data_IF_940567075460
#
_entry.id   IF_940567075460
#
_cell.length_a   1.000
_cell.length_b   1.000
_cell.length_c   1.000
_cell.angle_alpha   90.00
_cell.angle_beta   90.00
_cell.angle_gamma   90.00
#
_symmetry.space_group_name_H-M   'P 1'
#
loop_
_entity.id
_entity.type
_entity.pdbx_description
1 polymer ?
#
# COMPACT_ATOMS: atom_id res chain seq x y z
N UNK A 1 -11.57 12.42 28.13
CA UNK A 1 -10.78 12.47 27.09
C UNK A 1 -11.59 11.45 25.92
N UNK A 2 -11.80 11.76 24.62
CA UNK A 2 -12.15 11.18 23.76
C UNK A 2 -10.74 10.12 23.26
N UNK A 3 -11.54 8.72 23.18
CA UNK A 3 -9.89 8.38 22.98
C UNK A 3 -9.96 8.07 21.45
N UNK A 4 -9.19 8.13 20.80
CA UNK A 4 -8.88 7.96 19.35
C UNK A 4 -8.06 6.31 18.74
N UNK A 5 -8.12 5.52 19.82
CA UNK A 5 -7.89 4.21 19.25
C UNK A 5 -9.29 3.37 18.56
N UNK A 6 -8.77 2.65 17.70
CA UNK A 6 -9.42 1.86 16.66
C UNK A 6 -8.84 0.55 16.80
N UNK A 7 -9.63 -0.14 15.96
CA UNK A 7 -9.41 -1.96 15.85
C UNK A 7 -9.99 -1.73 14.14
N UNK A 8 -9.32 -2.42 13.42
CA UNK A 8 -9.62 -3.31 12.07
C UNK A 8 -8.95 -4.37 12.13
N UNK A 9 -10.15 -5.45 11.97
CA UNK A 9 -10.15 -6.70 12.21
C UNK A 9 -9.43 -7.24 13.48
N UNK A 10 -8.76 -7.91 13.44
CA UNK A 10 -7.84 -8.55 14.65
C UNK A 10 -6.99 -7.62 15.46
N UNK A 11 -6.62 -6.13 14.23
CA UNK A 11 -5.55 -5.22 14.95
C UNK A 11 -6.07 -4.27 15.96
N UNK A 12 -5.39 -3.93 16.72
CA UNK A 12 -5.58 -2.82 17.53
C UNK A 12 -4.76 -1.95 16.96
N UNK A 13 -5.06 -0.43 17.51
CA UNK A 13 -4.26 1.18 16.72
C UNK A 13 -5.01 1.97 18.31
N UNK A 14 -3.41 2.21 18.69
CA UNK A 14 -3.15 3.47 19.39
C UNK A 14 -4.39 4.64 19.10
N UNK A 15 -3.98 4.90 18.40
CA UNK A 15 -4.86 5.99 17.42
C UNK A 15 -5.23 5.61 16.16
N UNK A 16 -6.01 6.34 15.25
CA UNK A 16 -7.15 6.41 13.98
C UNK A 16 -5.89 6.94 12.67
N UNK A 17 -5.03 7.65 13.18
CA UNK A 17 -3.82 8.57 12.24
C UNK A 17 -3.33 7.76 11.32
N UNK A 18 -2.77 7.75 10.10
CA UNK A 18 -2.09 7.01 9.75
C UNK A 18 -1.41 8.23 7.99
N UNK A 19 -0.27 7.76 7.63
CA UNK A 19 0.07 8.44 6.29
C UNK A 19 -0.90 8.32 5.48
N UNK A 20 -0.79 7.95 4.06
CA UNK A 20 -1.44 7.31 3.25
C UNK A 20 -0.64 6.92 2.07
N UNK A 21 -0.87 5.68 1.41
CA UNK A 21 0.39 5.59 0.56
C UNK A 21 0.81 6.19 -0.76
N UNK A 22 1.66 6.87 -0.70
CA UNK A 22 2.57 7.56 -1.52
C UNK A 22 2.83 8.87 -0.84
N UNK A 23 2.76 9.25 -0.05
CA UNK A 23 3.00 10.19 1.43
C UNK A 23 3.85 9.44 2.14
N UNK A 24 4.98 10.33 2.13
CA UNK A 24 6.51 10.01 2.92
C UNK A 24 6.80 8.45 3.48
N UNK A 25 6.57 8.33 2.48
CA UNK A 25 6.56 6.20 2.56
C UNK A 25 7.48 5.17 1.85
N UNK A 26 8.58 6.08 0.31
CA UNK A 26 9.20 5.88 -0.21
C UNK A 26 10.12 4.93 0.61
N UNK A 27 11.11 5.13 1.12
CA UNK A 27 12.12 4.77 1.64
C UNK A 27 12.08 4.06 3.39
N UNK A 28 12.68 3.45 3.60
CA UNK A 28 12.35 2.84 5.15
C UNK A 28 13.08 4.04 6.13
N UNK A 29 13.62 5.02 5.51
CA UNK A 29 13.89 6.29 6.66
C UNK A 29 13.05 6.75 6.74
N UNK A 30 11.98 7.14 5.70
CA UNK A 30 10.75 8.07 5.95
C UNK A 30 9.98 7.55 6.52
N UNK A 31 9.59 5.51 6.35
CA UNK A 31 8.68 4.69 7.31
C UNK A 31 9.23 4.43 8.53
N UNK A 32 10.33 4.72 9.07
CA UNK A 32 10.72 4.80 10.21
C UNK A 32 10.65 5.73 11.13
N UNK A 33 10.65 7.02 10.24
CA UNK A 33 10.15 8.54 11.02
C UNK A 33 8.64 8.50 11.17
N UNK A 34 7.63 7.62 10.62
CA UNK A 34 6.58 7.59 11.16
C UNK A 34 6.26 6.42 12.00
N UNK A 35 6.68 5.72 12.02
CA UNK A 35 6.95 4.62 12.99
C UNK A 35 7.59 4.87 14.57
N UNK A 36 8.41 6.10 14.28
CA UNK A 36 8.79 6.44 15.85
C UNK A 36 7.98 7.44 15.96
N UNK A 37 6.57 8.21 15.07
CA UNK A 37 6.23 9.16 15.30
C UNK A 37 4.68 8.82 16.37
N UNK A 38 3.58 9.98 16.67
CA UNK A 38 2.68 9.34 17.51
C UNK A 38 1.33 9.11 16.43
N UNK A 39 1.47 8.48 14.98
CA UNK A 39 0.69 7.99 14.43
C UNK A 39 0.37 6.53 14.93
N UNK A 40 -0.57 6.41 14.74
CA UNK A 40 -1.09 4.83 15.26
C UNK A 40 -0.62 3.59 14.39
N UNK A 41 -0.39 4.03 13.08
CA UNK A 41 -0.39 3.06 12.00
C UNK A 41 0.66 3.84 10.99
N UNK A 42 1.21 3.47 10.06
CA UNK A 42 1.58 3.50 8.75
C UNK A 42 1.36 2.79 7.32
N UNK A 43 1.33 3.32 6.18
CA UNK A 43 1.02 2.39 4.84
C UNK A 43 2.57 2.65 4.01
N UNK A 44 3.00 1.56 3.65
CA UNK A 44 3.93 1.09 2.60
C UNK A 44 3.44 2.37 1.81
N UNK A 45 4.56 2.85 0.89
CA UNK A 45 4.32 3.02 -0.55
C UNK A 45 3.95 2.20 -1.39
N UNK A 46 3.19 2.21 -1.88
CA UNK A 46 2.59 0.95 -3.58
C UNK A 46 3.48 0.18 -4.07
N UNK A 47 3.91 -0.74 -4.13
CA UNK A 47 5.00 -1.67 -4.44
C UNK A 47 4.51 -2.40 -5.36
N UNK A 48 5.12 -2.41 -6.22
CA UNK A 48 5.07 -3.34 -7.73
C UNK A 48 5.64 -4.54 -7.88
N UNK A 49 5.89 -4.87 -8.74
CA UNK A 49 6.66 -6.56 -9.14
C UNK A 49 7.94 -6.11 -8.90
N UNK A 50 7.96 -5.41 -9.99
CA UNK A 50 9.46 -4.35 -9.90
C UNK A 50 9.46 -2.92 -9.93
N UNK A 51 10.65 -2.27 -9.30
CA UNK A 51 11.11 -0.89 -9.10
C UNK A 51 10.76 0.06 -10.13
N UNK A 52 10.20 0.90 -10.10
CA UNK A 52 9.87 1.98 -11.04
C UNK A 52 9.99 3.39 -10.53
N UNK A 53 10.94 4.15 -11.78
CA UNK A 53 11.34 5.41 -11.25
C UNK A 53 10.04 6.58 -11.03
N UNK A 54 8.60 5.88 -11.91
CA UNK A 54 7.92 6.82 -12.17
C UNK A 54 7.74 7.66 -13.52
N UNK A 55 6.90 8.54 -13.83
CA UNK A 55 6.89 9.40 -14.80
C UNK A 55 8.53 10.26 -14.99
N UNK A 56 8.65 10.15 -16.44
CA UNK A 56 9.66 11.67 -16.54
C UNK A 56 9.14 13.25 -16.22
N UNK A 57 10.17 13.72 -15.54
CA UNK A 57 9.74 15.07 -14.70
C UNK A 57 9.60 16.05 -16.22
N UNK A 58 8.54 16.99 -15.95
CA UNK A 58 8.13 17.69 -14.70
C UNK A 58 6.37 16.70 -14.58
N UNK A 59 6.66 16.44 -13.36
CA UNK A 59 5.43 15.19 -12.87
C UNK A 59 4.65 15.77 -11.62
N UNK A 60 4.98 16.58 -10.90
CA UNK A 60 4.35 17.40 -9.71
C UNK A 60 4.43 19.09 -10.42
N UNK A 61 3.17 19.63 -10.03
CA UNK A 61 3.00 21.18 -9.89
C UNK A 61 2.32 21.29 -9.09
N UNK A 62 2.64 22.90 -8.31
CA UNK A 62 1.44 23.53 -7.35
C UNK A 62 1.04 24.72 -8.15
N UNK A 63 -0.32 24.81 -7.24
CA UNK A 63 -1.19 25.34 -7.97
C UNK A 63 -1.56 26.47 -6.83
N UNK A 64 -2.78 27.63 -6.86
CA UNK A 64 -3.24 28.27 -6.05
C UNK A 64 -3.94 27.57 -5.17
N UNK A 65 -4.76 26.78 -5.81
CA UNK A 65 -6.04 26.06 -5.06
C UNK A 65 -5.23 24.42 -4.82
N UNK A 66 -3.94 24.41 -4.96
CA UNK A 66 -3.73 22.50 -4.92
C UNK A 66 -2.63 22.54 -5.43
N UNK A 67 -2.82 21.03 -5.72
CA UNK A 67 -1.18 20.16 -6.63
C UNK A 67 -1.75 19.67 -7.86
N UNK A 68 -1.21 19.67 -9.28
CA UNK A 68 -1.40 18.51 -9.99
C UNK A 68 -0.55 17.90 -10.16
N UNK A 69 -0.64 16.08 -10.08
CA UNK A 69 0.59 14.95 -10.24
C UNK A 69 0.27 14.30 -11.20
N UNK A 70 1.46 13.89 -12.39
CA UNK A 70 1.24 12.46 -12.95
C UNK A 70 2.66 11.53 -12.24
N UNK A 71 2.57 11.04 -11.21
CA UNK A 71 3.68 10.45 -10.65
C UNK A 71 4.46 9.30 -11.26
N UNK A 72 3.29 8.29 -11.96
CA UNK A 72 3.45 7.34 -12.41
C UNK A 72 4.00 6.21 -11.69
N UNK A 73 3.58 6.39 -10.41
CA UNK A 73 3.38 4.91 -9.42
C UNK A 73 5.20 4.64 -9.12
N UNK A 74 6.01 5.35 -8.51
CA UNK A 74 7.52 5.44 -8.40
C UNK A 74 7.21 4.66 -7.16
N UNK A 75 8.35 3.61 -7.28
CA UNK A 75 8.35 2.96 -6.27
C UNK A 75 9.73 1.79 -6.06
N UNK A 76 9.90 1.60 -4.81
CA UNK A 76 11.18 0.34 -4.76
C UNK A 76 11.13 -1.14 -5.11
N UNK A 77 9.56 -1.32 -5.49
CA UNK A 77 9.40 -2.70 -5.81
C UNK A 77 8.54 -3.65 -4.44
N UNK A 78 7.83 -4.33 -4.83
CA UNK A 78 7.26 -4.93 -3.66
C UNK A 78 7.84 -5.79 -2.61
N UNK A 79 9.22 -6.09 -3.27
CA UNK A 79 10.17 -6.91 -2.39
C UNK A 79 10.56 -5.84 -1.02
N UNK A 80 10.63 -4.74 -1.52
CA UNK A 80 11.57 -4.08 -0.79
C UNK A 80 10.79 -3.76 0.47
N UNK A 81 9.86 -3.74 0.50
CA UNK A 81 8.55 -3.32 1.61
C UNK A 81 8.06 -4.55 2.16
N UNK A 82 7.87 -5.60 1.92
CA UNK A 82 7.54 -7.07 2.24
C UNK A 82 8.64 -7.29 3.29
N UNK A 83 10.44 -7.25 2.98
CA UNK A 83 11.16 -7.38 3.88
C UNK A 83 11.31 -6.39 4.64
N UNK A 84 11.19 -4.90 4.72
CA UNK A 84 10.96 -4.41 6.03
C UNK A 84 9.85 -4.23 6.81
N UNK A 85 8.86 -4.41 6.46
CA UNK A 85 7.78 -4.67 7.13
C UNK A 85 7.60 -6.19 7.84
N UNK A 86 8.04 -7.00 7.19
CA UNK A 86 8.39 -8.10 7.82
C UNK A 86 9.55 -8.41 9.01
N UNK A 87 10.22 -7.78 9.06
CA UNK A 87 11.28 -7.25 9.80
C UNK A 87 11.10 -6.49 11.06
N UNK A 88 10.26 -5.78 10.22
CA UNK A 88 9.20 -4.71 11.60
C UNK A 88 8.73 -5.49 12.41
N UNK A 89 7.59 -6.12 11.50
CA UNK A 89 6.85 -6.94 12.88
C UNK A 89 7.46 -7.95 13.69
N UNK A 90 8.49 -8.30 13.74
CA UNK A 90 9.14 -9.04 14.88
C UNK A 90 10.13 -8.04 15.68
N UNK A 91 9.95 -6.44 15.76
CA UNK A 91 10.62 -5.81 16.39
C UNK A 91 9.65 -5.76 17.54
N UNK A 92 9.66 -5.72 19.08
CA UNK A 92 9.04 -5.52 20.07
C UNK A 92 8.59 -3.58 20.28
N UNK A 93 7.22 -3.83 20.38
CA UNK A 93 6.67 -2.94 20.36
C UNK A 93 6.45 -2.04 18.95
N UNK A 94 6.88 -2.41 18.11
CA UNK A 94 6.10 -2.18 16.42
C UNK A 94 5.12 -2.32 16.34
N UNK A 95 5.25 -1.05 16.08
CA UNK A 95 3.22 -1.35 15.00
C UNK A 95 2.33 -1.85 13.86
N UNK A 96 1.16 -1.83 14.16
CA UNK A 96 0.43 -2.31 13.28
C UNK A 96 0.33 -1.27 11.99
N UNK A 97 0.95 -2.20 10.53
CA UNK A 97 0.72 -1.22 9.07
C UNK A 97 1.01 -2.30 8.41
N UNK A 98 0.02 -1.36 7.31
CA UNK A 98 0.15 -1.85 6.09
C UNK A 98 1.10 -2.14 5.18
N UNK A 99 0.96 -3.28 4.02
CA UNK A 99 1.58 -3.26 2.66
C UNK A 99 0.77 -2.75 1.93
N UNK A 100 1.22 -1.72 0.91
CA UNK A 100 0.76 -1.38 -0.25
C UNK A 100 1.30 -2.02 -1.42
N UNK A 101 0.44 -2.70 -1.95
CA UNK A 101 0.72 -3.20 -3.48
C UNK A 101 -0.11 -3.26 -4.63
N UNK A 102 0.44 -2.99 -5.60
CA UNK A 102 -0.11 -3.39 -6.97
C UNK A 102 1.09 -3.94 -7.81
N UNK A 103 -0.10 -5.01 -8.81
CA UNK A 103 0.32 -5.17 -10.02
C UNK A 103 0.26 -4.68 -11.56
N UNK A 104 1.17 -4.46 -12.24
CA UNK A 104 0.80 -3.57 -13.40
C UNK A 104 -0.14 -4.48 -14.41
N UNK A 105 0.03 -5.53 -14.04
CA UNK A 105 -1.47 -6.68 -14.73
C UNK A 105 -1.60 -7.64 -13.68
N UNK A 106 -2.99 -8.07 -14.05
CA UNK A 106 -3.77 -9.31 -12.96
C UNK A 106 -2.66 -10.19 -12.89
N UNK A 107 -1.59 -10.89 -13.97
CA UNK A 107 -1.08 -12.08 -13.47
C UNK A 107 0.19 -11.34 -12.83
N UNK A 108 0.42 -10.28 -12.53
CA UNK A 108 1.80 -9.81 -12.04
C UNK A 108 0.91 -9.35 -10.74
N UNK A 109 -0.04 -8.93 -10.21
CA UNK A 109 -0.72 -8.92 -8.96
C UNK A 109 -0.98 -10.09 -8.33
N UNK A 110 -1.27 -11.31 -8.83
CA UNK A 110 -1.51 -12.72 -8.18
C UNK A 110 -0.33 -13.34 -7.95
N UNK A 111 0.95 -12.70 -8.64
CA UNK A 111 2.13 -12.84 -8.55
C UNK A 111 2.95 -12.25 -7.07
N UNK A 112 2.70 -11.61 -7.20
CA UNK A 112 2.66 -10.35 -5.88
C UNK A 112 1.83 -11.05 -4.36
N UNK A 113 0.86 -11.36 -4.70
CA UNK A 113 -0.47 -11.72 -3.45
C UNK A 113 0.38 -12.86 -3.09
N UNK A 114 0.79 -13.95 -4.25
CA UNK A 114 1.35 -15.67 -3.67
C UNK A 114 2.75 -15.72 -2.64
N UNK A 115 3.58 -14.54 -3.47
CA UNK A 115 4.16 -14.08 -2.57
C UNK A 115 4.40 -13.72 -1.24
N UNK A 116 3.68 -12.30 -1.25
CA UNK A 116 3.05 -12.30 0.06
C UNK A 116 2.04 -13.14 1.07
N UNK A 117 1.66 -14.09 0.21
CA UNK A 117 1.04 -15.42 0.87
C UNK A 117 1.65 -16.31 1.57
N UNK A 118 2.58 -16.55 1.11
CA UNK A 118 3.59 -17.83 1.19
C UNK A 118 4.90 -17.31 1.96
N UNK A 119 5.24 -15.45 2.46
CA UNK A 119 5.98 -14.94 3.36
C UNK A 119 5.49 -14.73 4.71
N UNK A 120 6.16 -14.67 5.57
CA UNK A 120 6.28 -14.64 7.02
C UNK A 120 5.55 -13.49 7.58
N UNK A 121 5.09 -12.19 6.61
CA UNK A 121 4.59 -11.44 7.00
C UNK A 121 3.04 -11.74 7.49
N UNK A 122 2.44 -11.17 8.17
CA UNK A 122 1.43 -11.38 9.41
C UNK A 122 0.29 -10.12 9.30
N UNK A 123 0.77 -9.15 8.96
CA UNK A 123 0.11 -7.39 8.95
C UNK A 123 -1.03 -7.37 7.81
N UNK A 124 -0.87 -6.14 8.05
CA UNK A 124 -2.31 -5.68 6.75
C UNK A 124 -1.93 -5.63 5.44
N UNK A 125 -2.37 -6.48 4.08
CA UNK A 125 -2.11 -5.80 2.93
C UNK A 125 -3.59 -5.21 2.18
N UNK A 126 -2.72 -3.56 1.93
CA UNK A 126 -3.61 -3.21 1.50
C UNK A 126 -3.49 -3.46 -0.58
N UNK A 127 -4.80 -3.76 -1.10
CA UNK A 127 -4.42 -3.78 -2.34
C UNK A 127 -5.18 -2.52 -3.57
N UNK A 128 -3.84 -1.73 -3.54
CA UNK A 128 -4.39 -0.48 -4.74
C UNK A 128 -4.74 -0.61 -5.74
N UNK A 129 -6.25 -0.34 -6.11
CA UNK A 129 -7.17 -0.41 -7.44
C UNK A 129 -7.12 1.10 -7.71
N UNK A 130 -6.62 1.89 -7.29
CA UNK A 130 -7.25 3.79 -7.15
C UNK A 130 -5.82 4.43 -8.30
N UNK A 131 -4.67 3.59 -8.17
CA UNK A 131 -3.94 4.50 -9.20
C UNK A 131 -4.20 4.90 -10.66
N UNK A 132 -4.29 6.19 -10.94
CA UNK A 132 -4.90 6.82 -12.35
C UNK A 132 -3.53 7.33 -13.13
N UNK A 133 -2.40 6.92 -12.31
CA UNK A 133 -1.08 7.81 -13.03
C UNK A 133 -0.66 6.87 -13.70
N UNK A 134 -1.02 5.70 -14.61
CA UNK A 134 -0.12 4.88 -15.43
C UNK A 134 -1.35 4.70 -16.77
N UNK A 135 -0.06 5.18 -17.73
CA UNK A 135 -0.44 5.31 -19.19
C UNK A 135 -1.37 4.31 -19.48
N UNK A 136 -2.38 4.23 -20.37
CA UNK A 136 -3.07 3.55 -20.86
C UNK A 136 -3.79 2.68 -20.26
N UNK A 137 -3.89 2.85 -19.01
CA UNK A 137 -4.97 2.16 -18.34
C UNK A 137 -5.62 2.60 -17.31
N UNK A 138 -6.55 2.34 -17.50
CA UNK A 138 -8.18 2.27 -16.55
C UNK A 138 -7.86 2.08 -15.36
N UNK A 139 -8.33 2.78 -14.42
CA UNK A 139 -8.54 2.55 -13.19
C UNK A 139 -9.67 1.48 -13.01
N UNK A 140 -9.10 0.24 -12.15
CA UNK A 140 -9.72 -1.16 -12.40
C UNK A 140 -11.32 -0.86 -11.43
N UNK A 141 -10.85 -0.18 -10.56
CA UNK A 141 -11.86 0.20 -9.57
C UNK A 141 -13.38 0.59 -9.74
N UNK A 142 -13.12 1.34 -11.48
CA UNK A 142 -14.50 1.59 -12.12
C UNK A 142 -14.58 0.68 -12.54
N UNK A 143 -14.10 -0.44 -12.77
CA UNK A 143 -14.98 -1.60 -13.79
C UNK A 143 -15.34 -2.25 -12.60
N UNK A 144 -16.89 -2.35 -12.23
CA UNK A 144 -16.71 -2.96 -11.04
C UNK A 144 -16.96 -5.02 -11.30
N UNK A 145 -17.36 -5.58 -12.39
CA UNK A 145 -17.16 -6.79 -13.12
C UNK A 145 -15.58 -7.54 -12.51
N UNK A 146 -14.85 -6.11 -13.32
CA UNK A 146 -13.61 -6.73 -13.73
C UNK A 146 -13.00 -6.66 -11.85
N UNK A 147 -13.35 -5.54 -11.10
CA UNK A 147 -12.79 -5.66 -9.95
C UNK A 147 -13.50 -7.15 -9.28
N UNK A 148 -14.63 -7.31 -8.79
CA UNK A 148 -15.20 -8.50 -8.51
C UNK A 148 -14.56 -9.72 -8.74
N UNK A 149 -14.36 -9.79 -9.92
CA UNK A 149 -14.06 -11.84 -10.47
C UNK A 149 -12.49 -11.28 -10.14
N UNK A 150 -11.81 -10.30 -9.96
CA UNK A 150 -10.54 -10.52 -9.67
C UNK A 150 -10.24 -10.99 -8.11
N UNK A 151 -10.82 -10.47 -7.05
CA UNK A 151 -11.17 -10.41 -5.80
C UNK A 151 -11.70 -11.72 -5.71
N UNK A 152 -12.37 -12.18 -6.28
CA UNK A 152 -12.70 -13.90 -6.00
C UNK A 152 -11.64 -14.76 -6.30
N UNK A 153 -10.73 -14.22 -7.66
CA UNK A 153 -9.92 -15.03 -7.89
C UNK A 153 -8.81 -15.11 -6.65
N UNK A 154 -8.42 -14.13 -6.08
CA UNK A 154 -7.85 -13.50 -5.14
C UNK A 154 -7.74 -14.43 -3.67
N UNK A 155 -9.03 -14.17 -3.17
CA UNK A 155 -9.64 -15.04 -2.02
C UNK A 155 -9.71 -16.27 -2.19
N UNK A 156 -9.55 -17.45 -3.15
CA UNK A 156 -9.16 -18.29 -4.01
C UNK A 156 -7.94 -19.28 -2.96
N UNK A 157 -6.70 -18.31 -2.94
CA UNK A 157 -5.56 -18.54 -2.21
C UNK A 157 -5.18 -17.25 -0.74
N UNK A 158 -5.82 -16.29 -0.89
CA UNK A 158 -5.03 -14.91 -0.06
C UNK A 158 -5.84 -15.51 0.89
N UNK A 159 -5.56 -15.52 1.98
CA UNK A 159 -6.41 -15.86 3.09
C UNK A 159 -6.29 -14.76 4.15
N UNK A 160 -4.94 -13.77 4.17
CA UNK A 160 -4.42 -12.48 5.13
C UNK A 160 -5.11 -11.68 4.91
N UNK A 161 -5.01 -11.26 5.71
CA UNK A 161 -5.87 -9.50 5.80
C UNK A 161 -5.72 -8.96 5.11
N UNK A 162 -6.56 -8.70 4.41
CA UNK A 162 -6.78 -8.06 2.52
C UNK A 162 -7.49 -6.50 3.04
N UNK A 163 -6.94 -5.76 2.69
CA UNK A 163 -7.86 -4.40 2.83
C UNK A 163 -7.65 -3.78 1.25
N UNK A 164 -8.82 -2.93 0.75
CA UNK A 164 -8.88 -2.77 -1.17
C UNK A 164 -9.11 -1.07 -1.12
N UNK A 165 -8.11 -0.65 -1.54
CA UNK A 165 -7.96 1.41 -1.65
C UNK A 165 -8.53 1.22 -2.92
N UNK A 166 -9.75 2.26 -2.88
CA UNK A 166 -10.32 2.48 -4.16
C UNK A 166 -10.26 3.92 -4.04
N UNK A 167 -10.50 4.65 -5.57
CA UNK A 167 -10.26 5.67 -5.73
C UNK A 167 -11.38 7.20 -4.58
#
# INVERSE_FOLDING_TARGET
MVSTATKIGAFDFDNCLMNAAGVYCMTREELAEIEASTAGSFVTKTGTLAARPGNPEPRYADTALGSINSMGLPNNGFQYYLDYVTELQNTPNSKNHFLSLVGMSEEETHTILKTVQESDYQGLVELNLSCPNVPGKPQIAYDFETTERILKDIFRYFTKPLGVKLP
#
